data_IF_849279651649
#
_entry.id   IF_849279651649
#
_cell.length_a   1.000
_cell.length_b   1.000
_cell.length_c   1.000
_cell.angle_alpha   90.00
_cell.angle_beta   90.00
_cell.angle_gamma   90.00
#
_symmetry.space_group_name_H-M   'P 1'
#
loop_
_entity.id
_entity.type
_entity.pdbx_description
1 polymer ?
#
# COMPACT_ATOMS: atom_id res chain seq x y z
N UNK A 1 -8.45 -24.23 -36.98
CA UNK A 1 -9.27 -24.92 -36.06
C UNK A 1 -8.17 -25.31 -34.62
N UNK A 2 -7.29 -25.85 -35.30
CA UNK A 2 -6.44 -26.56 -34.14
C UNK A 2 -5.23 -25.55 -33.81
N UNK A 3 -4.66 -24.44 -34.57
CA UNK A 3 -4.40 -23.43 -34.14
C UNK A 3 -4.57 -22.65 -32.58
N UNK A 4 -6.06 -22.00 -32.63
CA UNK A 4 -6.80 -21.69 -32.18
C UNK A 4 -7.15 -22.62 -30.36
N UNK A 5 -7.33 -23.65 -30.56
CA UNK A 5 -7.69 -24.55 -29.58
C UNK A 5 -6.00 -24.57 -28.62
N UNK A 6 -4.98 -24.47 -29.86
CA UNK A 6 -3.98 -24.66 -28.93
C UNK A 6 -3.43 -22.99 -28.03
N UNK A 7 -3.94 -22.11 -28.81
CA UNK A 7 -3.87 -20.36 -28.39
C UNK A 7 -4.53 -20.60 -27.22
N UNK A 8 -6.02 -21.21 -26.88
CA UNK A 8 -6.73 -20.91 -26.01
C UNK A 8 -6.27 -21.56 -24.84
N UNK A 9 -6.06 -22.99 -24.91
CA UNK A 9 -5.38 -24.03 -24.23
C UNK A 9 -3.68 -23.60 -23.30
N UNK A 10 -3.12 -22.93 -23.98
CA UNK A 10 -2.30 -21.82 -23.47
C UNK A 10 -2.47 -20.64 -22.69
N UNK A 11 -3.37 -19.83 -23.11
CA UNK A 11 -3.89 -18.99 -22.48
C UNK A 11 -4.76 -19.36 -21.15
N UNK A 12 -5.81 -20.32 -21.13
CA UNK A 12 -6.13 -20.89 -19.76
C UNK A 12 -5.41 -21.46 -19.08
N UNK A 13 -3.97 -22.16 -19.64
CA UNK A 13 -3.10 -22.83 -18.31
C UNK A 13 -2.63 -21.73 -17.51
N UNK A 14 -2.29 -20.42 -18.48
CA UNK A 14 -1.35 -19.45 -17.73
C UNK A 14 -2.47 -18.69 -17.26
N UNK A 15 -3.71 -19.01 -17.19
CA UNK A 15 -4.98 -17.96 -16.05
C UNK A 15 -4.92 -18.83 -15.07
N UNK A 16 -5.15 -20.34 -15.25
CA UNK A 16 -5.17 -21.28 -14.34
C UNK A 16 -3.86 -21.12 -13.26
N UNK A 17 -2.57 -21.09 -13.58
CA UNK A 17 -1.80 -20.65 -12.83
C UNK A 17 -1.65 -19.50 -11.98
N UNK A 18 -1.99 -18.10 -12.50
CA UNK A 18 -2.14 -16.92 -11.81
C UNK A 18 -3.38 -17.11 -10.92
N UNK A 19 -4.06 -17.70 -11.40
CA UNK A 19 -5.82 -18.01 -10.28
C UNK A 19 -5.16 -18.53 -9.10
N UNK A 20 -4.04 -19.55 -9.27
CA UNK A 20 -3.91 -20.35 -8.23
C UNK A 20 -3.11 -19.78 -7.06
N UNK A 21 -1.99 -18.87 -7.38
CA UNK A 21 -1.47 -17.76 -6.33
C UNK A 21 -2.81 -16.54 -5.66
N UNK A 22 -4.13 -16.62 -6.06
CA UNK A 22 -4.95 -15.63 -5.75
C UNK A 22 -5.65 -16.73 -4.58
N UNK A 23 -6.12 -17.28 -4.97
CA UNK A 23 -7.01 -18.36 -3.85
C UNK A 23 -6.12 -18.05 -2.10
N UNK A 24 -4.96 -17.96 -2.16
CA UNK A 24 -4.78 -17.51 -0.38
C UNK A 24 -5.33 -16.14 -0.11
N UNK A 25 -5.55 -14.98 -1.02
CA UNK A 25 -5.67 -13.92 -1.17
C UNK A 25 -7.07 -13.87 -0.68
N UNK A 26 -8.35 -14.61 -1.41
CA UNK A 26 -9.40 -14.65 -1.81
C UNK A 26 -9.91 -15.23 -0.41
N UNK A 27 -9.35 -15.92 0.20
CA UNK A 27 -9.27 -16.94 1.22
C UNK A 27 -9.50 -15.89 2.48
N UNK A 28 -8.55 -15.57 2.34
CA UNK A 28 -8.39 -14.05 3.64
C UNK A 28 -9.19 -12.89 3.74
N UNK A 29 -9.72 -12.82 1.99
CA UNK A 29 -11.00 -11.52 2.13
C UNK A 29 -12.04 -12.17 2.68
N UNK A 30 -12.42 -13.43 2.39
CA UNK A 30 -13.46 -13.89 2.97
C UNK A 30 -13.28 -14.03 4.14
N UNK A 31 -12.08 -14.44 5.38
CA UNK A 31 -12.18 -14.53 6.69
C UNK A 31 -12.10 -13.26 7.14
N UNK A 32 -11.71 -12.32 6.78
CA UNK A 32 -11.92 -10.96 6.96
C UNK A 32 -13.44 -10.15 6.96
N UNK A 33 -14.13 -10.60 6.15
CA UNK A 33 -15.52 -10.90 6.16
C UNK A 33 -16.21 -11.18 6.75
N UNK A 34 -15.96 -12.70 7.41
CA UNK A 34 -16.83 -13.17 8.54
C UNK A 34 -16.24 -12.30 9.95
N UNK A 35 -15.15 -11.89 9.85
CA UNK A 35 -14.67 -11.59 11.05
C UNK A 35 -15.31 -10.75 11.64
N UNK A 36 -15.62 -9.53 10.33
CA UNK A 36 -16.30 -8.98 10.58
C UNK A 36 -17.04 -8.49 11.08
N UNK A 37 -18.19 -9.24 10.41
CA UNK A 37 -19.98 -9.64 10.45
C UNK A 37 -19.70 -10.17 12.19
N UNK A 38 -19.08 -11.03 12.71
CA UNK A 38 -19.12 -11.37 13.84
C UNK A 38 -18.83 -10.14 15.01
N UNK A 39 -17.35 -9.44 14.78
CA UNK A 39 -17.81 -8.48 15.52
C UNK A 39 -18.40 -7.54 15.98
N UNK A 40 -18.72 -6.82 14.61
CA UNK A 40 -19.84 -6.18 14.48
C UNK A 40 -21.33 -6.68 15.25
N UNK A 41 -21.67 -7.88 15.08
CA UNK A 41 -23.14 -8.27 15.84
C UNK A 41 -22.64 -8.29 17.03
N UNK A 42 -21.21 -8.77 18.03
CA UNK A 42 -21.19 -8.63 19.34
C UNK A 42 -20.57 -7.41 20.01
N UNK A 43 -20.18 -6.39 19.31
CA UNK A 43 -19.56 -5.42 19.75
C UNK A 43 -20.27 -3.79 19.58
N UNK A 44 -21.02 -3.83 18.78
CA UNK A 44 -21.74 -2.98 17.84
C UNK A 44 -22.76 -2.80 18.81
N UNK A 45 -23.44 -3.49 19.81
CA UNK A 45 -24.62 -3.06 20.74
C UNK A 45 -24.23 -3.07 22.21
N UNK A 46 -22.98 -3.43 22.64
CA UNK A 46 -22.36 -3.28 23.48
C UNK A 46 -21.85 -1.57 23.66
N UNK A 47 -21.24 -1.27 22.36
CA UNK A 47 -20.37 -0.11 22.06
C UNK A 47 -22.18 0.96 22.13
N UNK A 48 -23.05 0.86 21.41
CA UNK A 48 -23.80 1.69 21.65
C UNK A 48 -24.80 1.82 23.27
N UNK A 49 -24.57 0.93 24.04
CA UNK A 49 -25.35 0.83 25.38
C UNK A 49 -24.56 1.82 26.32
N UNK A 50 -23.20 1.12 25.87
CA UNK A 50 -21.92 2.19 26.48
C UNK A 50 -21.67 4.14 26.21
N UNK A 51 -22.37 4.22 24.73
CA UNK A 51 -21.91 5.69 24.56
C UNK A 51 -23.53 6.12 24.77
N UNK A 52 -24.16 5.53 25.05
CA UNK A 52 -25.61 6.12 25.57
C UNK A 52 -25.60 6.13 27.27
N UNK A 53 -24.81 5.45 28.18
CA UNK A 53 -24.59 5.12 29.42
C UNK A 53 -23.67 6.66 29.55
N UNK A 54 -22.38 6.37 28.63
CA UNK A 54 -21.63 7.67 28.80
C UNK A 54 -22.52 9.19 28.72
N UNK A 55 -23.76 9.44 27.65
CA UNK A 55 -24.05 10.50 27.45
C UNK A 55 -25.06 10.91 28.32
N UNK A 56 -25.64 9.88 28.85
CA UNK A 56 -26.24 10.36 30.41
C UNK A 56 -25.35 10.87 31.39
N UNK A 57 -24.43 10.08 31.84
CA UNK A 57 -23.13 10.38 32.86
C UNK A 57 -22.84 12.00 32.52
N UNK A 58 -22.44 12.28 31.38
CA UNK A 58 -22.12 13.56 30.96
C UNK A 58 -23.59 14.60 31.34
N UNK A 59 -24.22 14.47 30.75
CA UNK A 59 -25.80 15.26 31.11
C UNK A 59 -25.64 15.15 32.45
N UNK A 60 -26.18 14.27 33.26
CA UNK A 60 -26.08 14.57 34.57
C UNK A 60 -24.82 15.34 35.46
N UNK A 61 -23.62 15.12 34.87
CA UNK A 61 -22.61 15.93 35.73
C UNK A 61 -22.70 17.30 34.72
N UNK A 62 -23.00 17.79 34.01
CA UNK A 62 -23.04 19.13 33.16
C UNK A 62 -24.05 19.72 34.23
N UNK A 63 -25.11 18.75 34.29
CA UNK A 63 -26.75 19.36 35.00
C UNK A 63 -26.88 19.58 36.70
N UNK A 64 -25.49 18.64 37.24
CA UNK A 64 -25.15 18.78 38.86
C UNK A 64 -24.40 20.22 38.86
N UNK A 65 -23.32 20.15 37.77
CA UNK A 65 -22.31 21.14 37.57
C UNK A 65 -23.14 22.70 37.79
N UNK A 66 -23.82 23.16 37.02
CA UNK A 66 -25.08 24.15 36.13
C UNK A 66 -25.70 24.27 37.74
N UNK A 67 -26.20 23.37 38.75
CA UNK A 67 -26.97 24.17 39.77
C UNK A 67 -26.35 23.79 40.98
N UNK A 68 -24.72 23.53 41.10
CA UNK A 68 -23.69 23.71 42.27
C UNK A 68 -23.72 25.65 42.06
N UNK A 69 -23.01 25.86 40.81
CA UNK A 69 -23.15 27.12 40.37
C UNK A 69 -23.91 28.14 40.40
N UNK A 70 -24.91 27.26 39.86
CA UNK A 70 -26.31 28.36 40.22
C UNK A 70 -26.21 28.55 41.87
N UNK A 71 -26.05 27.46 42.75
CA UNK A 71 -26.28 28.14 44.13
C UNK A 71 -25.10 29.10 44.79
N UNK A 72 -24.05 29.03 44.20
CA UNK A 72 -22.96 29.62 44.26
C UNK A 72 -23.34 31.38 43.65
N UNK A 73 -23.26 31.40 42.73
CA UNK A 73 -23.41 32.53 42.09
C UNK A 73 -24.89 33.62 41.91
N UNK A 74 -25.67 32.82 42.56
CA UNK A 74 -27.38 33.22 42.20
C UNK A 74 -27.41 33.56 41.09
N UNK A 75 -27.47 33.20 40.10
CA UNK A 75 -27.99 33.23 39.33
C UNK A 75 -29.55 32.54 38.92
N UNK A 76 -30.10 32.40 37.52
CA UNK A 76 -31.51 31.58 37.16
C UNK A 76 -30.61 30.61 37.10
N UNK A 77 -31.33 29.35 36.86
CA UNK A 77 -30.76 28.08 36.73
C UNK A 77 -30.43 27.96 35.11
N UNK A 78 -31.41 28.44 34.00
CA UNK A 78 -30.92 28.08 32.48
C UNK A 78 -30.06 29.06 32.28
N UNK A 79 -29.76 30.47 33.20
CA UNK A 79 -28.46 31.21 32.88
C UNK A 79 -26.84 30.79 33.23
N UNK A 80 -27.32 29.77 34.47
CA UNK A 80 -26.07 28.82 34.68
C UNK A 80 -25.96 27.45 34.19
N UNK A 81 -26.83 26.96 33.39
CA UNK A 81 -26.41 26.30 32.94
C UNK A 81 -25.81 26.24 31.15
N UNK A 82 -26.23 28.05 30.68
CA UNK A 82 -25.75 28.17 29.44
C UNK A 82 -23.97 28.46 29.86
N UNK A 83 -24.12 29.13 31.17
CA UNK A 83 -22.61 30.08 31.60
C UNK A 83 -21.49 28.65 31.96
N UNK A 84 -21.82 28.04 32.44
CA UNK A 84 -21.25 26.43 32.37
C UNK A 84 -20.71 26.08 31.37
N UNK A 85 -21.98 25.87 30.22
CA UNK A 85 -21.77 25.54 28.68
C UNK A 85 -20.66 26.27 27.59
N UNK A 86 -20.58 27.41 27.71
CA UNK A 86 -19.72 28.19 27.24
C UNK A 86 -18.30 28.58 28.19
N UNK A 87 -18.23 28.45 29.25
CA UNK A 87 -16.67 27.93 30.22
C UNK A 87 -16.41 26.88 30.01
N UNK A 88 -16.67 26.04 30.06
CA UNK A 88 -16.18 24.57 29.36
C UNK A 88 -15.89 24.21 28.15
N UNK A 89 -16.68 25.12 27.37
CA UNK A 89 -15.90 24.92 25.95
C UNK A 89 -14.85 25.96 25.85
N UNK A 90 -14.63 27.46 26.31
CA UNK A 90 -13.83 28.05 26.70
C UNK A 90 -12.58 27.25 26.93
N UNK A 91 -12.78 26.63 28.56
CA UNK A 91 -11.28 25.78 28.52
C UNK A 91 -10.85 24.71 27.87
N UNK A 92 -11.82 24.03 27.32
CA UNK A 92 -11.51 22.94 26.15
C UNK A 92 -10.61 23.30 25.47
N UNK A 93 -11.22 24.80 24.40
CA UNK A 93 -10.45 24.84 23.51
C UNK A 93 -8.86 25.03 23.47
N UNK A 94 -8.84 26.23 25.11
CA UNK A 94 -7.51 26.31 25.24
C UNK A 94 -6.76 25.11 25.78
N UNK A 95 -7.75 24.11 26.27
CA UNK A 95 -6.66 23.15 26.24
C UNK A 95 -6.65 21.79 25.46
N UNK A 96 -7.13 22.51 24.12
CA UNK A 96 -7.04 21.30 22.85
C UNK A 96 -7.55 20.17 22.94
N UNK A 97 -8.81 20.08 24.05
CA UNK A 97 -9.37 18.91 24.46
C UNK A 97 -10.63 18.61 23.31
N UNK A 98 -10.77 18.06 22.33
CA UNK A 98 -11.83 17.82 21.27
C UNK A 98 -12.79 17.22 21.96
N UNK A 99 -14.05 17.31 21.51
CA UNK A 99 -15.05 16.64 21.93
C UNK A 99 -15.22 15.03 21.02
N UNK A 100 -15.66 13.85 21.82
CA UNK A 100 -15.80 12.67 22.05
C UNK A 100 -17.03 12.65 20.99
N UNK A 101 -17.47 12.58 19.68
CA UNK A 101 -18.47 12.39 19.15
C UNK A 101 -19.44 11.37 19.56
N UNK A 102 -19.68 10.77 20.41
CA UNK A 102 -21.02 10.33 21.18
C UNK A 102 -21.85 9.95 20.23
N UNK A 103 -22.58 10.16 19.53
CA UNK A 103 -22.98 10.09 18.54
C UNK A 103 -22.75 9.13 16.83
N UNK A 104 -21.07 8.62 16.88
CA UNK A 104 -20.76 7.72 16.19
C UNK A 104 -20.11 6.70 16.89
N UNK A 105 -20.24 5.40 16.22
CA UNK A 105 -20.11 4.37 16.82
C UNK A 105 -18.65 3.65 15.84
N UNK A 106 -17.72 3.77 16.44
CA UNK A 106 -16.45 2.67 15.44
C UNK A 106 -16.95 1.74 15.30
N UNK A 107 -17.71 0.58 15.76
CA UNK A 107 -18.19 -0.75 15.21
C UNK A 107 -19.21 -0.13 14.02
N UNK A 108 -18.76 -0.15 13.17
CA UNK A 108 -19.47 -0.03 11.42
C UNK A 108 -18.56 -1.10 10.76
N UNK A 109 -19.11 -1.79 9.64
CA UNK A 109 -18.71 -2.86 8.66
C UNK A 109 -17.21 -2.11 8.58
N UNK A 110 -16.99 -1.30 7.99
CA UNK A 110 -15.54 -1.02 7.65
C UNK A 110 -15.08 -0.22 8.90
N UNK A 111 -15.44 -0.25 9.88
CA UNK A 111 -14.42 -0.12 11.75
C UNK A 111 -14.26 -1.73 11.57
N UNK A 112 -14.94 -2.56 11.61
CA UNK A 112 -14.75 -4.30 11.50
C UNK A 112 -14.15 -5.10 11.03
N UNK A 113 -13.83 -4.32 9.60
CA UNK A 113 -12.97 -4.96 8.48
C UNK A 113 -12.10 -4.31 8.60
N UNK A 114 -11.37 -3.18 9.13
CA UNK A 114 -10.53 -2.37 9.33
C UNK A 114 -9.59 -3.15 10.92
N UNK A 115 -10.59 -3.27 12.15
CA UNK A 115 -10.18 -4.02 13.29
C UNK A 115 -9.78 -5.46 12.80
N UNK A 116 -10.54 -6.21 11.70
CA UNK A 116 -10.27 -7.57 11.90
C UNK A 116 -8.49 -7.89 10.96
N UNK A 117 -8.48 -6.75 9.77
CA UNK A 117 -7.14 -6.93 9.32
C UNK A 117 -6.09 -6.50 10.32
N UNK A 118 -6.37 -5.47 11.17
CA UNK A 118 -5.19 -5.17 11.89
C UNK A 118 -4.87 -6.25 13.13
N UNK A 119 -5.75 -7.10 13.20
CA UNK A 119 -5.21 -8.18 14.26
C UNK A 119 -4.93 -9.15 13.56
N UNK A 120 -4.93 -9.60 12.66
CA UNK A 120 -4.17 -10.66 11.66
C UNK A 120 -2.62 -10.18 11.08
N UNK A 121 -2.79 -8.86 11.03
CA UNK A 121 -2.07 -8.31 10.33
C UNK A 121 -0.74 -7.84 11.14
N UNK A 122 -1.18 -7.86 12.67
CA UNK A 122 -0.66 -7.64 14.09
C UNK A 122 0.11 -6.31 13.92
N UNK A 123 -0.43 -5.15 13.29
CA UNK A 123 -0.83 -4.22 13.58
C UNK A 123 -0.96 -3.69 14.41
N UNK A 124 -2.13 -3.97 15.30
CA UNK A 124 -2.28 -3.30 16.42
C UNK A 124 -2.75 -2.11 16.61
N UNK A 125 -3.37 -1.26 16.28
CA UNK A 125 -3.43 0.61 16.47
C UNK A 125 -3.73 0.92 17.65
N UNK A 126 -5.18 -0.60 18.34
CA UNK A 126 -5.84 -0.15 19.62
C UNK A 126 -6.52 1.35 19.30
N UNK A 127 -6.91 1.88 18.58
CA UNK A 127 -8.14 2.98 17.93
C UNK A 127 -9.87 2.30 18.52
N UNK A 128 -9.53 1.26 17.72
CA UNK A 128 -10.78 -0.06 18.01
C UNK A 128 -10.76 -0.95 18.48
N UNK A 129 -11.27 -1.25 19.77
CA UNK A 129 -10.95 -2.87 20.50
C UNK A 129 -11.95 -3.24 21.39
N UNK A 130 -12.29 -4.59 20.87
CA UNK A 130 -13.51 -5.59 21.70
C UNK A 130 -13.33 -4.89 23.45
N UNK A 131 -14.58 -4.24 23.73
CA UNK A 131 -14.53 -4.10 25.23
C UNK A 131 -15.26 -5.94 25.82
N UNK A 132 -16.21 -6.11 25.08
CA UNK A 132 -16.97 -7.42 25.99
C UNK A 132 -15.58 -8.31 26.41
N UNK A 133 -15.86 -9.04 27.23
CA UNK A 133 -15.09 -10.05 27.73
C UNK A 133 -14.87 -11.32 26.16
N UNK A 134 -16.13 -11.52 25.75
CA UNK A 134 -16.35 -12.38 24.65
C UNK A 134 -15.62 -11.79 23.54
N UNK A 135 -15.97 -10.92 23.08
CA UNK A 135 -15.13 -10.21 22.32
C UNK A 135 -13.13 -10.32 22.33
N UNK A 136 -12.84 -10.12 23.55
CA UNK A 136 -11.45 -9.86 23.50
C UNK A 136 -11.28 -11.53 23.45
N UNK A 137 -11.69 -12.59 23.96
CA UNK A 137 -11.89 -14.30 23.83
C UNK A 137 -11.66 -14.71 22.19
N UNK A 138 -12.60 -13.97 21.73
CA UNK A 138 -13.10 -14.23 20.41
C UNK A 138 -11.84 -13.84 19.44
N UNK A 139 -11.18 -12.58 20.16
CA UNK A 139 -9.89 -11.89 19.00
C UNK A 139 -8.83 -12.90 19.22
N UNK A 140 -8.46 -13.47 20.33
CA UNK A 140 -7.36 -14.42 20.24
C UNK A 140 -7.53 -15.60 19.87
N UNK A 141 -8.28 -16.17 19.67
CA UNK A 141 -8.98 -17.32 18.76
C UNK A 141 -8.80 -16.80 17.35
N UNK A 142 -9.68 -15.63 16.66
CA UNK A 142 -9.24 -15.30 15.41
C UNK A 142 -8.17 -14.81 15.21
N UNK A 143 -7.07 -14.31 16.24
CA UNK A 143 -5.35 -14.19 15.45
C UNK A 143 -4.66 -15.12 15.71
N UNK A 144 -5.20 -16.36 16.40
CA UNK A 144 -4.46 -17.64 15.83
C UNK A 144 -4.82 -18.18 14.87
N UNK A 145 -5.62 -18.27 14.38
CA UNK A 145 -6.08 -18.56 12.57
C UNK A 145 -5.88 -17.97 11.77
N UNK A 146 -6.04 -16.19 11.98
CA UNK A 146 -6.02 -15.72 11.02
C UNK A 146 -4.09 -15.04 10.74
N UNK A 147 -3.21 -15.36 11.17
CA UNK A 147 -1.91 -14.52 11.31
C UNK A 147 -1.42 -16.12 10.39
N UNK A 148 -1.56 -17.59 10.86
CA UNK A 148 -0.66 -17.75 9.77
C UNK A 148 -1.55 -17.57 8.34
N UNK A 149 -2.86 -17.59 8.11
CA UNK A 149 -3.71 -17.38 6.91
C UNK A 149 -3.20 -16.13 5.90
N UNK A 150 -2.64 -15.07 7.34
CA UNK A 150 -1.90 -13.83 6.56
C UNK A 150 -0.62 -14.42 6.00
N UNK A 151 -0.03 -14.26 6.59
CA UNK A 151 1.54 -14.90 6.10
C UNK A 151 1.55 -15.66 4.68
N UNK A 152 0.65 -16.90 4.40
CA UNK A 152 -0.05 -17.45 2.89
C UNK A 152 -0.22 -16.50 2.22
N UNK A 153 -0.96 -15.98 2.50
CA UNK A 153 -1.69 -15.12 1.57
C UNK A 153 -0.41 -13.50 0.82
N UNK A 154 0.55 -12.90 2.23
CA UNK A 154 1.36 -12.72 1.88
C UNK A 154 2.33 -12.72 1.39
N UNK A 155 2.89 -14.27 1.14
CA UNK A 155 3.96 -14.72 -0.33
C UNK A 155 3.03 -15.00 -0.86
N UNK A 156 2.24 -15.84 -0.98
CA UNK A 156 1.24 -14.98 -2.47
C UNK A 156 1.10 -13.88 -3.30
N UNK A 157 0.90 -12.81 -2.29
CA UNK A 157 0.90 -11.56 -2.77
C UNK A 157 2.17 -11.19 -3.45
N UNK A 158 3.17 -11.54 -2.14
CA UNK A 158 5.18 -10.98 -2.85
C UNK A 158 5.44 -11.71 -4.13
N UNK A 159 5.02 -13.03 -4.33
CA UNK A 159 4.83 -12.97 -5.43
C UNK A 159 4.27 -12.68 -7.22
N UNK A 160 3.39 -11.88 -6.75
CA UNK A 160 2.58 -11.63 -7.55
C UNK A 160 3.45 -9.69 -7.92
N UNK A 161 3.84 -9.34 -6.60
CA UNK A 161 4.30 -8.44 -6.42
C UNK A 161 5.88 -8.27 -7.50
N UNK A 162 6.56 -9.02 -6.86
CA UNK A 162 7.74 -9.43 -7.70
C UNK A 162 7.60 -9.41 -9.61
N UNK A 163 6.63 -10.36 -9.99
CA UNK A 163 6.34 -10.04 -11.39
C UNK A 163 5.58 -9.13 -11.82
N UNK A 164 4.72 -7.84 -10.99
CA UNK A 164 4.86 -6.65 -11.23
C UNK A 164 5.59 -5.84 -11.27
N UNK A 165 6.45 -5.86 -10.41
CA UNK A 165 8.04 -4.95 -10.63
C UNK A 165 8.57 -5.23 -12.07
N UNK A 166 9.00 -6.77 -12.21
CA UNK A 166 9.62 -7.24 -13.30
C UNK A 166 9.04 -6.55 -14.76
N UNK A 167 7.29 -6.95 -14.69
CA UNK A 167 6.79 -6.43 -15.79
C UNK A 167 7.06 -5.09 -15.87
N UNK A 168 6.90 -4.07 -14.66
CA UNK A 168 7.05 -2.41 -14.62
C UNK A 168 8.85 -2.12 -15.65
N UNK A 169 9.29 -2.60 -14.89
CA UNK A 169 10.86 -2.84 -15.18
C UNK A 169 11.62 -2.98 -16.74
N UNK A 170 10.74 -4.24 -17.04
CA UNK A 170 11.01 -4.46 -18.61
C UNK A 170 9.78 -3.63 -19.47
N UNK A 171 9.36 -2.89 -19.30
CA UNK A 171 8.12 -1.83 -19.82
C UNK A 171 8.74 -0.49 -19.53
N UNK A 172 9.53 -0.23 -18.41
CA UNK A 172 10.78 1.13 -18.33
C UNK A 172 11.99 0.53 -19.53
N UNK A 173 12.29 -0.19 -19.32
CA UNK A 173 13.67 -0.62 -20.02
C UNK A 173 13.36 -0.63 -21.98
N UNK A 174 11.96 -1.17 -21.80
CA UNK A 174 11.21 -0.69 -23.82
C UNK A 174 11.05 0.56 -23.88
N UNK A 175 11.00 1.47 -23.10
CA UNK A 175 10.51 2.69 -23.65
C UNK A 175 12.22 3.57 -23.01
N UNK A 176 12.67 3.31 -22.17
CA UNK A 176 14.32 4.08 -22.34
C UNK A 176 14.58 3.53 -23.65
N UNK A 177 14.54 2.15 -24.08
CA UNK A 177 16.10 1.66 -25.20
C UNK A 177 15.41 2.64 -26.17
N UNK A 178 13.85 2.49 -26.32
CA UNK A 178 13.15 3.26 -27.94
C UNK A 178 13.53 4.65 -27.79
N UNK A 179 13.77 5.40 -26.47
CA UNK A 179 13.86 6.55 -26.63
C UNK A 179 15.53 6.99 -26.70
N UNK A 180 16.33 6.22 -26.53
CA UNK A 180 17.76 6.36 -27.01
C UNK A 180 18.22 5.65 -28.46
N UNK A 181 17.46 5.01 -29.15
CA UNK A 181 16.89 4.44 -30.55
C UNK A 181 16.91 5.91 -31.33
N UNK A 182 15.98 6.81 -30.55
CA UNK A 182 15.30 8.11 -31.55
C UNK A 182 16.46 8.82 -30.89
N UNK A 183 17.19 8.88 -29.83
CA UNK A 183 18.28 10.35 -29.59
C UNK A 183 19.19 10.08 -30.37
N UNK A 184 19.96 8.48 -30.85
CA UNK A 184 20.88 8.21 -31.67
C UNK A 184 20.54 8.82 -33.22
N UNK A 185 19.66 8.21 -33.60
CA UNK A 185 19.12 8.70 -35.21
C UNK A 185 19.40 10.41 -34.95
N UNK A 186 19.12 11.35 -34.10
CA UNK A 186 18.51 12.93 -34.08
C UNK A 186 20.60 13.23 -33.97
N UNK A 187 21.05 12.51 -33.45
CA UNK A 187 22.81 12.52 -33.11
C UNK A 187 23.45 12.08 -35.22
N UNK A 188 23.10 11.37 -35.45
CA UNK A 188 23.28 10.51 -36.57
C UNK A 188 23.34 11.78 -37.38
N UNK A 189 21.73 12.28 -37.43
CA UNK A 189 21.10 13.29 -38.66
C UNK A 189 22.13 14.76 -38.51
N UNK A 190 22.07 14.79 -37.56
CA UNK A 190 23.11 16.46 -36.87
C UNK A 190 24.33 15.91 -37.16
N UNK A 191 24.96 14.99 -36.82
CA UNK A 191 26.47 14.81 -37.49
C UNK A 191 26.55 15.04 -39.02
N UNK A 192 25.93 14.67 -39.65
CA UNK A 192 25.46 14.44 -41.33
C UNK A 192 25.23 15.55 -42.19
N UNK A 193 24.37 16.47 -41.35
CA UNK A 193 24.20 18.12 -41.57
C UNK A 193 25.01 18.82 -41.03
N UNK A 194 26.16 18.91 -40.08
CA UNK A 194 27.62 19.24 -39.74
C UNK A 194 29.02 18.95 -40.81
N UNK A 195 28.64 18.11 -41.36
CA UNK A 195 29.42 17.86 -42.29
C UNK A 195 29.24 17.38 -43.58
N UNK A 196 27.70 17.91 -44.09
CA UNK A 196 27.79 18.45 -44.97
C UNK A 196 28.09 19.85 -45.60
N UNK A 197 28.04 21.20 -44.23
CA UNK A 197 28.49 21.86 -44.45
C UNK A 197 30.34 22.45 -44.54
N UNK A 198 30.94 21.46 -44.00
CA UNK A 198 32.25 21.20 -43.98
C UNK A 198 32.40 21.31 -45.09
N UNK A 199 32.31 19.65 -45.97
CA UNK A 199 32.47 19.91 -47.24
C UNK A 199 31.92 20.64 -48.56
N UNK A 200 31.10 21.60 -47.84
CA UNK A 200 30.87 23.34 -48.99
C UNK A 200 32.44 23.96 -48.76
N UNK A 201 32.57 23.86 -47.45
CA UNK A 201 33.90 24.44 -47.23
C UNK A 201 35.37 24.36 -47.54
N UNK A 202 35.65 22.44 -47.84
CA UNK A 202 36.73 22.03 -48.14
C UNK A 202 36.89 21.94 -49.21
N UNK A 203 36.27 22.26 -50.98
CA UNK A 203 36.88 21.55 -51.81
C UNK A 203 37.97 22.34 -52.61
N UNK A 204 39.00 23.23 -51.78
CA UNK A 204 40.21 23.89 -51.64
C UNK A 204 41.00 22.77 -50.91
N UNK A 205 42.17 22.26 -51.46
CA UNK A 205 42.93 20.92 -50.83
C UNK A 205 42.47 20.10 -50.60
N UNK A 206 42.86 19.14 -51.92
CA UNK A 206 43.70 17.67 -51.92
C UNK A 206 44.03 16.25 -50.93
N UNK A 207 43.30 15.48 -51.55
CA UNK A 207 43.52 14.36 -52.10
C UNK A 207 44.75 13.41 -50.99
N UNK A 208 44.62 12.11 -50.03
CA UNK A 208 45.20 10.70 -50.39
C UNK A 208 45.15 9.74 -48.82
N UNK A 209 44.63 9.03 -48.86
CA UNK A 209 44.81 7.78 -48.08
C UNK A 209 44.71 6.91 -47.07
N UNK A 210 44.14 5.92 -47.28
CA UNK A 210 43.88 4.49 -46.74
C UNK A 210 44.31 5.03 -44.71
N UNK A 211 42.52 4.28 -44.38
CA UNK A 211 42.86 3.08 -43.50
C UNK A 211 41.54 2.41 -43.29
N UNK A 212 40.63 1.69 -43.32
CA UNK A 212 39.42 1.51 -42.86
C UNK A 212 39.88 0.36 -41.81
N UNK A 213 39.43 0.15 -40.13
CA UNK A 213 39.43 -0.01 -39.24
C UNK A 213 38.91 0.41 -38.30
N UNK A 214 37.68 -0.57 -37.92
CA UNK A 214 37.61 -0.61 -36.13
C UNK A 214 35.94 0.54 -35.92
N UNK A 215 34.63 -0.29 -36.11
CA UNK A 215 33.59 -0.09 -35.39
C UNK A 215 32.93 -1.01 -35.02
N UNK A 216 32.76 -2.19 -35.12
CA UNK A 216 32.63 -3.40 -34.62
C UNK A 216 32.79 -3.90 -33.03
N UNK A 217 33.66 -3.35 -32.90
CA UNK A 217 34.18 -3.58 -31.07
C UNK A 217 33.42 -3.25 -30.15
N UNK A 218 32.63 -1.96 -30.44
CA UNK A 218 32.04 -1.12 -29.22
C UNK A 218 30.62 -2.00 -28.34
N UNK A 219 30.26 -2.41 -29.48
CA UNK A 219 28.72 -3.10 -29.83
C UNK A 219 28.76 -4.42 -28.52
N UNK A 220 30.45 -4.93 -29.32
CA UNK A 220 30.29 -6.36 -28.48
C UNK A 220 31.15 -6.11 -27.27
N UNK A 221 31.55 -5.39 -26.83
CA UNK A 221 32.30 -4.70 -25.53
C UNK A 221 30.73 -4.18 -24.57
N UNK A 222 29.70 -3.41 -24.98
CA UNK A 222 27.99 -3.40 -23.93
C UNK A 222 27.82 -4.69 -23.67
N UNK A 223 27.83 -5.74 -24.75
CA UNK A 223 27.11 -6.82 -24.66
C UNK A 223 27.33 -7.50 -23.74
N UNK A 224 28.85 -7.99 -23.85
CA UNK A 224 29.95 -8.08 -23.05
C UNK A 224 29.74 -7.90 -21.43
N UNK A 225 29.47 -6.25 -20.78
CA UNK A 225 29.32 -5.65 -19.66
C UNK A 225 27.91 -5.88 -19.20
N UNK A 226 26.95 -5.98 -19.57
CA UNK A 226 25.74 -6.47 -19.81
C UNK A 226 25.63 -8.06 -18.77
N UNK A 227 26.37 -8.41 -19.59
CA UNK A 227 26.40 -10.39 -19.78
C UNK A 227 27.21 -10.42 -18.06
N UNK A 228 28.35 -9.90 -18.15
CA UNK A 228 29.50 -9.47 -16.70
C UNK A 228 29.01 -8.85 -15.79
N UNK A 229 28.15 -7.86 -15.47
CA UNK A 229 27.49 -7.56 -14.54
C UNK A 229 26.30 -8.21 -14.35
N UNK A 230 25.60 -9.29 -14.95
CA UNK A 230 24.42 -9.73 -14.55
C UNK A 230 25.35 -10.94 -13.48
N UNK A 231 25.97 -11.34 -14.26
CA UNK A 231 26.61 -12.91 -13.72
C UNK A 231 27.21 -12.39 -12.34
N UNK A 232 28.12 -10.82 -11.59
CA UNK A 232 28.47 -10.45 -10.96
C UNK A 232 27.56 -10.36 -9.97
N UNK A 233 26.59 -9.57 -10.21
CA UNK A 233 25.43 -9.61 -9.75
C UNK A 233 24.95 -10.87 -8.78
N UNK A 234 24.71 -12.15 -9.75
CA UNK A 234 24.20 -13.33 -9.55
C UNK A 234 25.43 -14.22 -8.37
N UNK A 235 26.64 -14.28 -8.68
CA UNK A 235 27.55 -14.40 -8.10
C UNK A 235 28.04 -14.02 -6.53
N UNK A 236 27.99 -12.31 -6.55
CA UNK A 236 27.66 -11.55 -5.56
C UNK A 236 26.73 -12.03 -4.80
N UNK A 237 25.25 -12.03 -5.10
CA UNK A 237 23.81 -12.48 -3.71
C UNK A 237 24.01 -14.15 -3.76
N UNK A 238 24.48 -15.00 -4.36
CA UNK A 238 25.49 -16.15 -4.03
C UNK A 238 26.35 -16.33 -3.11
N UNK A 239 26.90 -15.60 -3.12
CA UNK A 239 28.40 -15.27 -2.05
C UNK A 239 27.75 -14.76 -0.75
N UNK A 240 26.87 -14.43 -0.24
CA UNK A 240 26.23 -13.90 0.59
C UNK A 240 25.24 -14.49 1.99
N UNK A 241 25.39 -15.87 1.62
CA UNK A 241 24.36 -16.49 2.26
C UNK A 241 22.62 -16.14 2.72
N UNK A 242 22.14 -15.17 1.39
CA UNK A 242 20.75 -15.24 2.32
C UNK A 242 19.57 -15.72 1.75
N UNK A 243 20.11 -16.82 1.16
CA UNK A 243 19.20 -18.27 0.61
C UNK A 243 19.81 -19.37 0.69
N UNK A 244 19.94 -20.05 1.98
CA UNK A 244 19.67 -21.28 2.16
C UNK A 244 18.30 -21.91 1.76
N UNK A 245 18.15 -22.08 1.01
CA UNK A 245 16.76 -23.56 0.36
C UNK A 245 17.60 -24.40 0.26
N UNK A 246 17.37 -25.60 1.71
CA UNK A 246 17.64 -26.90 1.46
C UNK A 246 16.30 -27.82 0.58
N UNK A 247 16.75 -28.19 -0.09
CA UNK A 247 15.77 -29.01 -0.92
C UNK A 247 15.55 -29.48 0.30
#
# INVERSE_FOLDING_TARGET
MVVIAGHVQNLLQKFRHDFRSLIPIFVLCIYTIIGAIIFLLIEGPEEEYNLKKLKQQREILLQNTAYRLNTIKSMSPTRAYNHTINTLNHYREKLGVHDINLNETKWTIWGSIYFTMTVYTTIGYGNIVPTSTTGRILTIIYALIGIPLALFALIALGGLFAKICLLVWRLIGRMLGCFSKNLERKMTIATESDQHLEREKGSEEHTSNNSDSGDDTNDELLQNYCITVYAYLLTYLKNKEIIHIHF
#
